data_IF_814366884268
#
_entry.id   IF_814366884268
#
_cell.length_a   1.000
_cell.length_b   1.000
_cell.length_c   1.000
_cell.angle_alpha   90.00
_cell.angle_beta   90.00
_cell.angle_gamma   90.00
#
_symmetry.space_group_name_H-M   'P 1'
#
loop_
_entity.id
_entity.type
_entity.pdbx_description
1 polymer ?
#
# COMPACT_ATOMS: atom_id res chain seq x y z
N UNK A 1 1.04 -8.61 6.60
CA UNK A 1 1.48 -7.74 5.61
C UNK A 1 2.38 -8.23 4.33
N UNK A 2 1.79 -7.70 3.54
CA UNK A 2 2.64 -7.88 2.48
C UNK A 2 2.78 -7.03 1.26
N UNK A 3 4.39 -6.73 0.36
CA UNK A 3 3.89 -5.66 0.01
C UNK A 3 4.26 -6.33 -1.51
N UNK A 4 3.78 -6.22 -2.90
CA UNK A 4 3.77 -6.46 -4.09
C UNK A 4 4.14 -4.72 -4.77
N UNK A 5 5.35 -5.29 -5.60
CA UNK A 5 5.66 -3.68 -6.85
C UNK A 5 5.82 -4.66 -8.08
N UNK A 6 5.30 -3.74 -9.15
CA UNK A 6 5.35 -3.77 -10.30
C UNK A 6 6.20 -2.79 -11.08
N UNK A 7 7.54 -3.19 -11.09
CA UNK A 7 8.09 -1.82 -11.66
C UNK A 7 8.33 -1.61 -13.24
N UNK A 8 7.06 -2.61 -14.14
CA UNK A 8 7.01 -1.42 -15.37
C UNK A 8 5.55 -0.87 -15.29
N UNK A 9 5.09 -0.56 -14.58
CA UNK A 9 3.62 -0.12 -14.18
C UNK A 9 3.85 0.96 -12.99
N UNK A 10 4.67 0.96 -12.00
CA UNK A 10 5.37 1.67 -11.12
C UNK A 10 3.99 1.93 -10.09
N UNK A 11 3.87 0.11 -9.83
CA UNK A 11 2.36 0.02 -9.03
C UNK A 11 3.08 -0.52 -8.10
N UNK A 12 2.63 -0.02 -6.63
CA UNK A 12 3.09 -0.84 -5.18
C UNK A 12 1.65 -1.31 -4.62
N UNK A 13 0.94 -2.50 -4.23
CA UNK A 13 0.13 -2.42 -3.22
C UNK A 13 0.53 -3.54 -2.08
N UNK A 14 -0.19 -2.80 -1.45
CA UNK A 14 0.09 -2.81 0.36
C UNK A 14 -1.34 -3.82 0.53
N UNK A 15 -0.86 -5.16 0.98
CA UNK A 15 -2.12 -5.91 1.68
C UNK A 15 -2.05 -6.25 3.28
N UNK A 16 -2.83 -5.80 4.16
CA UNK A 16 -3.13 -5.87 5.83
C UNK A 16 -3.31 -7.43 5.99
N UNK A 17 -2.31 -8.46 6.02
CA UNK A 17 -2.52 -9.63 6.97
C UNK A 17 -2.57 -9.51 8.02
N UNK A 18 -3.83 -8.55 8.66
CA UNK A 18 -3.63 -8.82 9.88
C UNK A 18 -5.29 -8.77 10.81
N UNK A 19 -5.73 -9.99 10.99
CA UNK A 19 -6.87 -10.10 11.68
C UNK A 19 -7.20 -8.75 12.46
N UNK A 20 -8.81 -7.74 12.00
CA UNK A 20 -8.76 -6.44 12.48
C UNK A 20 -9.19 -7.06 14.08
N UNK A 21 -8.18 -6.42 15.06
CA UNK A 21 -8.84 -6.92 16.40
C UNK A 21 -9.24 -5.07 16.08
N UNK A 22 -10.61 -5.61 17.31
CA UNK A 22 -11.37 -4.48 17.12
C UNK A 22 -10.93 -3.63 18.75
N UNK A 23 -10.22 -4.30 19.05
CA UNK A 23 -9.37 -3.51 21.10
C UNK A 23 -8.10 -2.46 20.76
N UNK A 24 -8.13 -2.39 19.23
CA UNK A 24 -6.46 -1.77 18.86
C UNK A 24 -7.16 -0.27 18.57
N UNK A 25 -6.46 0.50 19.06
CA UNK A 25 -6.57 2.11 18.87
C UNK A 25 -6.83 2.25 17.82
N UNK A 26 -7.87 3.03 16.86
CA UNK A 26 -7.84 3.85 15.98
C UNK A 26 -6.97 5.25 15.99
N UNK A 27 -5.57 4.71 15.05
CA UNK A 27 -4.55 5.45 15.04
C UNK A 27 -4.51 5.78 13.66
N UNK A 28 -5.73 7.41 12.98
CA UNK A 28 -5.12 7.70 11.50
C UNK A 28 -4.26 8.99 12.41
N UNK A 29 -3.25 8.40 11.46
CA UNK A 29 -2.28 9.49 11.08
C UNK A 29 -2.31 10.18 9.26
N UNK A 30 -2.98 11.42 9.42
CA UNK A 30 -3.55 11.94 8.06
C UNK A 30 -1.34 11.90 7.55
N UNK A 31 -0.78 10.71 6.21
CA UNK A 31 0.33 11.43 5.98
C UNK A 31 0.65 12.62 5.12
N UNK A 32 1.53 12.93 4.90
CA UNK A 32 1.72 14.42 4.25
C UNK A 32 0.86 14.00 2.91
N UNK A 33 0.66 14.90 2.26
CA UNK A 33 0.18 14.44 0.65
C UNK A 33 1.45 13.83 -0.06
N UNK A 34 1.02 13.12 -1.05
CA UNK A 34 2.34 11.91 -1.40
C UNK A 34 2.84 13.12 -2.66
N UNK A 35 4.44 12.93 -3.01
CA UNK A 35 4.87 13.07 -3.67
C UNK A 35 4.77 13.73 -5.03
N UNK A 36 4.45 14.91 -5.39
CA UNK A 36 4.19 15.30 -6.69
C UNK A 36 4.24 14.43 -7.82
N UNK A 37 3.11 13.95 -8.42
CA UNK A 37 2.95 12.61 -9.55
C UNK A 37 2.21 11.17 -8.99
N UNK A 38 2.94 11.23 -7.45
CA UNK A 38 2.51 9.68 -7.20
C UNK A 38 0.69 9.95 -6.22
N UNK A 39 0.07 9.17 -6.51
CA UNK A 39 -1.57 8.40 -5.29
C UNK A 39 -1.32 7.52 -5.23
N UNK A 40 -2.44 7.89 -4.21
CA UNK A 40 -2.15 6.47 -2.96
C UNK A 40 -4.03 6.50 -2.65
N UNK A 41 -4.42 5.18 -3.04
CA UNK A 41 -5.59 4.71 -2.87
C UNK A 41 -5.87 3.67 -1.91
N UNK A 42 -6.63 3.92 -1.08
CA UNK A 42 -7.23 3.26 0.03
C UNK A 42 -8.01 2.21 -0.30
N UNK A 43 -7.59 0.54 -0.08
CA UNK A 43 -8.75 -0.26 -0.31
C UNK A 43 -9.27 -1.06 0.97
N UNK A 44 -10.56 -0.79 0.70
CA UNK A 44 -11.59 -1.25 1.86
C UNK A 44 -12.38 -2.99 1.33
N UNK A 45 -12.43 -3.44 2.10
CA UNK A 45 -13.44 -4.66 1.89
C UNK A 45 -14.52 -4.54 2.04
N UNK A 46 -15.99 -5.20 1.77
CA UNK A 46 -17.51 -5.44 1.61
C UNK A 46 -18.05 -4.51 2.78
N UNK A 47 -17.30 -5.09 3.92
CA UNK A 47 -17.57 -4.78 5.18
C UNK A 47 -17.28 -2.99 5.97
N UNK A 48 -16.18 -2.56 4.75
CA UNK A 48 -15.66 -0.83 4.56
C UNK A 48 -14.17 -1.13 5.77
N UNK A 49 -14.01 -1.86 6.11
CA UNK A 49 -12.07 -1.82 6.82
C UNK A 49 -11.32 -1.95 5.80
N UNK A 50 -10.61 -1.44 6.07
CA UNK A 50 -9.10 -1.01 5.50
C UNK A 50 -8.59 -2.49 5.38
N UNK A 51 -8.00 -3.12 3.87
CA UNK A 51 -7.37 -4.28 3.26
C UNK A 51 -5.92 -4.10 2.67
N UNK A 52 -5.92 -2.28 2.73
CA UNK A 52 -4.37 -2.38 1.55
C UNK A 52 -4.77 -0.95 1.27
N UNK A 53 -3.23 -0.59 0.61
CA UNK A 53 -3.18 0.57 -0.16
C UNK A 53 -2.89 0.06 -1.48
N UNK A 54 -3.25 0.63 -3.16
CA UNK A 54 -2.75 0.78 -4.09
C UNK A 54 -1.55 2.18 -3.87
N UNK A 55 -0.65 2.46 -4.60
CA UNK A 55 0.39 3.33 -4.57
C UNK A 55 0.60 3.42 -5.99
N UNK A 56 0.32 4.38 -7.08
CA UNK A 56 0.45 4.58 -8.35
C UNK A 56 2.15 5.71 -7.91
N UNK A 57 2.87 5.56 -9.18
CA UNK A 57 4.03 6.45 -8.67
C UNK A 57 5.33 6.47 -7.36
N UNK A 58 4.91 4.39 -7.48
CA UNK A 58 5.65 4.05 -5.78
C UNK A 58 6.69 4.43 -5.41
N UNK A 59 7.63 4.52 -6.95
CA UNK A 59 9.22 4.92 -6.72
C UNK A 59 9.54 6.30 -5.91
N UNK A 60 8.83 7.58 -6.37
CA UNK A 60 8.58 8.34 -5.56
C UNK A 60 7.88 8.79 -3.81
N UNK A 61 7.69 7.86 -3.84
CA UNK A 61 6.93 7.84 -2.49
C UNK A 61 7.98 6.51 -1.37
N UNK A 62 7.77 5.20 -2.06
CA UNK A 62 8.42 4.39 -1.20
C UNK A 62 10.15 4.72 -1.92
N UNK A 63 10.86 4.13 -0.59
CA UNK A 63 12.51 3.84 -0.83
C UNK A 63 12.88 2.88 -1.47
N UNK A 64 13.69 2.86 -2.42
CA UNK A 64 14.15 2.10 -3.58
C UNK A 64 14.57 0.44 -2.76
N UNK A 65 15.06 0.54 -1.45
CA UNK A 65 15.37 -0.44 -1.03
C UNK A 65 14.24 -1.50 -0.43
N UNK A 66 12.69 -0.91 0.19
CA UNK A 66 11.76 -1.16 -0.05
C UNK A 66 11.47 -1.90 -1.28
N UNK A 67 11.14 -1.43 -2.14
CA UNK A 67 10.86 -1.72 -3.68
C UNK A 67 11.51 -3.17 -3.78
N UNK A 68 13.26 -3.15 -3.68
CA UNK A 68 13.91 -3.99 -4.01
C UNK A 68 13.92 -5.11 -3.05
N UNK A 69 12.88 -4.97 -1.99
CA UNK A 69 12.53 -6.31 -1.05
C UNK A 69 10.89 -6.86 -1.57
N UNK A 70 10.49 -6.18 -2.14
CA UNK A 70 8.55 -6.17 -2.46
C UNK A 70 8.75 -7.63 -3.29
N UNK A 71 7.56 -8.22 -3.21
CA UNK A 71 7.27 -9.27 -4.15
C UNK A 71 6.76 -9.14 -5.43
N UNK A 72 7.65 -9.74 -6.08
CA UNK A 72 7.29 -9.20 -8.00
C UNK A 72 6.01 -9.73 -8.12
N UNK A 73 4.67 -8.52 -8.16
CA UNK A 73 3.58 -9.02 -8.96
C UNK A 73 3.56 -9.42 -10.25
N UNK A 74 2.96 -11.02 -9.83
CA UNK A 74 2.27 -12.05 -10.59
C UNK A 74 1.46 -11.48 -11.18
N UNK A 75 1.16 -10.99 -12.75
CA UNK A 75 0.12 -10.76 -13.32
C UNK A 75 -1.05 -11.73 -13.54
N UNK A 76 -1.76 -12.09 -12.85
CA UNK A 76 -3.09 -12.61 -13.29
C UNK A 76 -3.08 -12.79 -14.35
#
# INVERSE_FOLDING_TARGET
MRLTYDPELDVAHFRLDVPTDPSLPDRSAVPDAPAAGAHIDAEFDAAGFLVGFEVLGAHLVLRPDVLAAAERSSRA
#
